data_IF_733629699129
#
_entry.id   IF_733629699129
#
_cell.length_a   1.000
_cell.length_b   1.000
_cell.length_c   1.000
_cell.angle_alpha   90.00
_cell.angle_beta   90.00
_cell.angle_gamma   90.00
#
_symmetry.space_group_name_H-M   'P 1'
#
loop_
_entity.id
_entity.type
_entity.pdbx_description
1 polymer ?
#
# COMPACT_ATOMS: atom_id res chain seq x y z
N UNK A 1 -4.11 17.21 -4.27
CA UNK A 1 -4.74 17.03 -5.34
C UNK A 1 -6.07 16.32 -5.39
N UNK A 2 -7.16 16.42 -6.40
CA UNK A 2 -8.94 15.54 -6.04
C UNK A 2 -8.11 14.70 -6.94
N UNK A 3 -8.59 13.40 -6.93
CA UNK A 3 -8.46 12.35 -7.61
C UNK A 3 -9.96 11.92 -8.11
N UNK A 4 -10.16 13.06 -8.99
CA UNK A 4 -11.39 12.82 -9.54
C UNK A 4 -11.61 12.51 -11.11
N UNK A 5 -10.73 11.92 -11.48
CA UNK A 5 -10.82 10.81 -13.28
C UNK A 5 -10.76 9.48 -12.91
N UNK A 6 -11.05 8.79 -13.67
CA UNK A 6 -9.96 7.36 -13.27
C UNK A 6 -8.82 7.19 -13.36
N UNK A 7 -8.08 8.06 -15.01
CA UNK A 7 -6.99 7.96 -14.88
C UNK A 7 -6.18 8.45 -13.56
N UNK A 8 -6.55 9.66 -13.16
CA UNK A 8 -6.04 10.00 -11.68
C UNK A 8 -5.54 9.39 -11.06
N UNK A 9 -7.15 8.24 -10.72
CA UNK A 9 -6.92 7.76 -9.36
C UNK A 9 -6.54 5.94 -10.00
N UNK A 10 -5.57 5.82 -10.88
CA UNK A 10 -5.60 4.62 -11.40
C UNK A 10 -3.79 5.01 -11.42
N UNK A 11 -3.80 6.36 -11.72
CA UNK A 11 -2.23 6.52 -11.98
C UNK A 11 -1.86 6.82 -10.43
N UNK A 12 -2.45 7.71 -9.52
CA UNK A 12 -2.18 7.73 -7.80
C UNK A 12 -2.17 6.34 -7.40
N UNK A 13 -3.03 4.85 -8.19
CA UNK A 13 -2.65 3.48 -6.85
C UNK A 13 -1.43 2.99 -7.46
N UNK A 14 -0.94 3.46 -8.57
CA UNK A 14 0.31 2.82 -9.42
C UNK A 14 1.79 3.66 -8.40
N UNK A 15 1.09 4.67 -8.08
CA UNK A 15 2.41 5.54 -7.19
C UNK A 15 2.31 4.97 -6.07
N UNK A 16 1.42 5.23 -5.13
CA UNK A 16 1.17 4.66 -3.74
C UNK A 16 1.98 3.33 -3.27
N UNK A 17 1.77 2.67 -4.34
CA UNK A 17 2.25 1.34 -4.40
C UNK A 17 3.95 1.12 -4.53
N UNK A 18 4.38 1.89 -5.80
CA UNK A 18 5.79 1.77 -6.08
C UNK A 18 6.21 2.64 -5.08
N UNK A 19 5.80 3.60 -4.21
CA UNK A 19 6.57 4.66 -3.04
C UNK A 19 6.61 3.77 -2.07
N UNK A 20 5.75 2.69 -1.76
CA UNK A 20 5.69 1.97 -0.38
C UNK A 20 6.54 0.50 -1.00
N UNK A 21 6.75 -0.22 -1.90
CA UNK A 21 7.90 -0.89 -2.38
C UNK A 21 9.01 0.20 -1.95
N UNK A 22 9.36 1.30 -2.30
CA UNK A 22 10.42 1.65 -2.16
C UNK A 22 10.75 1.78 -0.63
N UNK A 23 9.89 2.38 -0.19
CA UNK A 23 9.93 2.67 1.10
C UNK A 23 10.37 1.11 1.92
N UNK A 24 9.83 -0.07 1.52
CA UNK A 24 10.15 -1.02 2.37
C UNK A 24 11.66 -1.46 1.88
N UNK A 25 12.32 -1.04 0.87
CA UNK A 25 13.69 -1.81 0.57
C UNK A 25 14.80 -0.76 1.04
N UNK A 26 14.27 0.34 1.52
CA UNK A 26 14.68 1.10 2.57
C UNK A 26 14.79 0.48 4.10
N UNK A 27 13.52 -0.45 4.60
CA UNK A 27 13.14 -0.44 5.72
C UNK A 27 14.00 -1.70 5.98
N UNK A 28 14.04 -2.55 4.68
CA UNK A 28 15.23 -3.68 4.25
C UNK A 28 16.45 -4.01 4.76
N UNK A 29 17.10 -2.79 4.39
CA UNK A 29 18.34 -2.55 4.65
C UNK A 29 18.85 -2.13 5.86
N UNK A 30 17.88 -1.65 7.12
CA UNK A 30 18.06 -1.18 8.14
C UNK A 30 17.55 -2.43 9.00
N UNK A 31 17.06 -3.19 8.61
CA UNK A 31 16.14 -4.46 9.81
C UNK A 31 17.57 -5.52 9.58
N UNK A 32 17.45 -5.67 11.35
CA UNK A 32 18.77 -6.64 11.66
C UNK A 32 18.20 -7.74 12.07
N UNK A 33 16.83 -7.90 12.59
CA UNK A 33 16.20 -9.85 12.47
C UNK A 33 15.75 -10.05 11.39
N UNK A 34 16.44 -11.38 11.20
CA UNK A 34 16.40 -11.98 10.04
C UNK A 34 14.67 -12.42 9.88
N UNK A 35 13.81 -12.58 10.74
CA UNK A 35 11.99 -13.02 10.26
C UNK A 35 11.71 -11.73 10.10
N UNK A 36 12.01 -10.29 10.47
CA UNK A 36 11.26 -8.97 9.34
C UNK A 36 11.83 -8.64 8.74
N UNK A 37 13.37 -8.78 7.86
CA UNK A 37 13.68 -8.96 6.68
C UNK A 37 12.98 -9.44 6.03
N UNK A 38 12.78 -11.43 6.21
CA UNK A 38 12.08 -11.88 5.55
C UNK A 38 10.99 -11.00 4.93
N UNK A 39 10.25 -10.90 5.99
CA UNK A 39 8.61 -10.42 6.49
C UNK A 39 8.92 -9.11 5.05
N UNK A 40 9.94 -8.25 5.20
CA UNK A 40 9.50 -6.78 4.57
C UNK A 40 9.63 -7.35 3.30
N UNK A 41 10.61 -7.98 3.15
CA UNK A 41 10.91 -8.85 1.54
C UNK A 41 9.63 -9.49 0.95
N UNK A 42 9.00 -10.06 1.42
CA UNK A 42 7.55 -10.78 1.10
C UNK A 42 6.76 -9.16 0.53
N UNK A 43 6.71 -8.10 1.50
CA UNK A 43 5.71 -7.04 1.22
C UNK A 43 6.10 -6.31 0.19
N UNK A 44 7.80 -6.24 -0.01
CA UNK A 44 8.28 -5.57 -1.29
C UNK A 44 7.73 -6.26 -2.18
N UNK A 45 7.81 -7.92 -2.40
CA UNK A 45 7.58 -8.70 -3.19
C UNK A 45 6.30 -8.69 -4.29
N UNK A 46 5.27 -8.84 -2.88
CA UNK A 46 4.00 -8.22 -3.36
C UNK A 46 3.69 -6.91 -3.76
N UNK A 47 4.43 -5.87 -3.83
CA UNK A 47 4.20 -4.19 -4.10
C UNK A 47 4.48 -4.62 -5.73
N UNK A 48 5.66 -5.23 -5.95
CA UNK A 48 6.20 -5.25 -7.66
C UNK A 48 4.80 -6.13 -7.96
N UNK A 49 4.17 -7.49 -7.66
CA UNK A 49 3.16 -7.83 -8.29
C UNK A 49 1.83 -6.92 -8.37
N UNK A 50 1.82 -5.91 -7.35
CA UNK A 50 0.87 -4.85 -7.31
C UNK A 50 0.72 -4.13 -8.43
N UNK A 51 2.19 -3.20 -8.52
CA UNK A 51 2.43 -2.48 -10.07
C UNK A 51 2.02 -3.04 -11.06
N UNK A 52 2.56 -4.79 -11.49
CA UNK A 52 1.92 -5.08 -12.68
C UNK A 52 0.32 -5.58 -12.53
N UNK A 53 -0.23 -5.36 -11.72
CA UNK A 53 -1.41 -5.54 -11.42
C UNK A 53 -2.36 -3.95 -11.89
N UNK A 54 -1.85 -3.11 -10.98
CA UNK A 54 -2.00 -1.49 -11.71
C UNK A 54 -1.82 -1.45 -13.16
N UNK A 55 -1.19 -1.77 -13.46
CA UNK A 55 -0.78 -1.12 -14.68
C UNK A 55 -1.62 -2.51 -16.17
N UNK A 56 -2.31 -3.43 -15.64
CA UNK A 56 -3.20 -4.38 -16.10
C UNK A 56 -4.21 -3.86 -16.27
N UNK A 57 -5.13 -3.51 -15.22
CA UNK A 57 -6.20 -3.15 -14.48
C UNK A 57 -6.60 -1.69 -15.46
N UNK A 58 -5.15 -1.06 -15.65
CA UNK A 58 -5.26 0.29 -16.31
C UNK A 58 -5.41 0.11 -17.65
N UNK A 59 -4.67 -0.77 -18.18
CA UNK A 59 -4.69 -0.86 -19.26
C UNK A 59 -6.06 -2.07 -19.90
N UNK A 60 -6.24 -2.64 -18.99
CA UNK A 60 -7.89 -2.95 -19.38
C UNK A 60 -8.86 -2.27 -19.78
N UNK A 61 -9.12 -1.31 -19.10
CA UNK A 61 -9.95 -0.42 -18.82
C UNK A 61 -9.94 0.69 -19.18
N UNK A 62 -9.13 1.06 -20.66
CA UNK A 62 -8.61 2.08 -20.65
C UNK A 62 -9.27 2.74 -21.64
N UNK A 63 -10.67 1.80 -22.05
CA UNK A 63 -11.74 2.25 -23.28
C UNK A 63 -12.84 2.73 -22.33
N UNK A 64 -12.97 2.14 -20.83
CA UNK A 64 -14.12 2.82 -20.21
C UNK A 64 -14.21 3.85 -19.16
N UNK A 65 -14.15 4.78 -20.07
CA UNK A 65 -13.71 6.03 -19.86
C UNK A 65 -15.35 6.53 -19.04
N UNK A 66 -14.71 7.00 -17.67
CA UNK A 66 -15.43 7.65 -16.71
C UNK A 66 -15.93 9.23 -17.16
N UNK A 67 -17.24 9.70 -17.65
CA UNK A 67 -17.15 10.88 -18.09
C UNK A 67 -17.24 11.83 -16.72
N UNK A 68 -18.17 11.18 -15.71
CA UNK A 68 -18.65 12.20 -14.95
C UNK A 68 -17.50 12.15 -13.57
N UNK A 69 -17.40 13.01 -13.23
CA UNK A 69 -16.35 13.32 -12.32
C UNK A 69 -16.43 12.48 -10.92
N UNK A 70 -15.24 11.79 -10.37
CA UNK A 70 -15.44 11.37 -9.20
C UNK A 70 -15.25 12.22 -7.63
N UNK A 71 -16.10 12.06 -7.16
CA UNK A 71 -15.58 12.80 -5.69
C UNK A 71 -15.12 12.00 -4.58
N UNK A 72 -14.73 12.80 -3.70
CA UNK A 72 -14.73 12.33 -2.38
C UNK A 72 -13.07 12.14 -1.82
N UNK A 73 -12.37 11.85 -3.30
CA UNK A 73 -10.95 10.91 -3.23
C UNK A 73 -9.87 12.31 -3.28
N UNK A 74 -8.93 12.46 -2.38
CA UNK A 74 -7.61 13.75 -2.13
C UNK A 74 -6.69 12.81 -2.00
N UNK A 75 -5.72 13.22 -2.63
CA UNK A 75 -4.33 11.92 -2.50
C UNK A 75 -3.56 12.43 -1.15
N UNK A 76 -4.07 13.84 -0.88
CA UNK A 76 -3.31 14.78 0.37
C UNK A 76 -3.73 14.14 1.57
N UNK A 77 -4.93 13.21 1.78
CA UNK A 77 -5.19 12.42 2.53
C UNK A 77 -4.80 11.14 3.11
N UNK A 78 -3.47 10.56 2.24
CA UNK A 78 -2.79 9.50 2.05
C UNK A 78 -1.57 9.66 2.05
N UNK A 79 -0.76 11.08 2.53
CA UNK A 79 0.16 10.99 2.44
C UNK A 79 1.00 10.82 3.93
N UNK A 80 1.75 10.14 4.09
CA UNK A 80 2.17 9.90 5.37
C UNK A 80 3.48 10.87 5.88
N UNK A 81 3.70 11.29 6.75
CA UNK A 81 4.82 12.19 6.94
C UNK A 81 5.72 11.11 8.01
N UNK A 82 6.82 10.30 7.74
CA UNK A 82 7.29 9.68 8.38
C UNK A 82 8.59 10.34 9.42
N UNK A 83 9.03 12.17 9.17
CA UNK A 83 10.18 12.59 9.88
C UNK A 83 9.70 12.35 11.18
N UNK A 84 9.02 11.98 11.65
CA UNK A 84 8.91 12.38 13.54
C UNK A 84 8.78 10.77 13.90
N UNK A 85 8.66 9.79 12.73
CA UNK A 85 8.82 8.35 13.55
C UNK A 85 10.14 8.08 13.72
N UNK A 86 10.55 7.45 14.87
CA UNK A 86 11.81 6.72 15.36
C UNK A 86 11.61 5.31 14.02
N UNK A 87 13.25 5.33 13.50
CA UNK A 87 13.41 4.26 12.92
C UNK A 87 14.78 3.56 13.26
N UNK A 88 15.22 3.32 14.76
CA UNK A 88 16.02 2.91 15.73
C UNK A 88 16.53 1.43 15.89
N UNK A 89 15.08 1.02 15.92
CA UNK A 89 15.56 -0.88 15.75
C UNK A 89 14.18 -1.39 15.18
N UNK A 90 14.42 -2.84 15.68
CA UNK A 90 13.34 -3.32 14.68
C UNK A 90 12.15 -3.41 15.03
N UNK A 91 11.79 -2.68 16.18
CA UNK A 91 10.45 -2.66 16.64
C UNK A 91 10.15 -1.10 16.03
N UNK A 92 10.44 0.04 15.91
CA UNK A 92 10.55 0.94 15.08
C UNK A 92 9.88 0.51 13.37
N UNK A 93 10.59 -0.16 13.04
CA UNK A 93 10.71 -0.60 11.70
C UNK A 93 9.44 -1.22 11.36
N UNK A 94 8.88 -2.15 12.00
CA UNK A 94 7.61 -2.92 11.77
C UNK A 94 6.33 -1.57 12.51
N UNK A 95 6.48 -0.61 12.72
CA UNK A 95 5.64 0.45 12.99
C UNK A 95 5.59 1.27 12.03
N UNK A 96 6.63 1.43 11.27
CA UNK A 96 6.92 2.16 10.12
C UNK A 96 6.05 1.59 8.95
N UNK A 97 6.42 0.17 8.70
CA UNK A 97 5.57 -0.95 7.72
C UNK A 97 4.27 -0.93 8.23
N UNK A 98 3.83 -1.00 9.39
CA UNK A 98 2.24 -1.09 9.64
C UNK A 98 1.21 0.45 9.42
N UNK A 99 2.23 1.53 9.58
CA UNK A 99 1.76 2.94 8.82
C UNK A 99 1.64 2.82 7.49
N UNK A 100 2.48 1.77 6.68
CA UNK A 100 2.91 2.22 5.43
C UNK A 100 1.21 0.79 5.10
N UNK A 101 1.59 -0.05 4.95
CA UNK A 101 0.35 -0.82 5.45
C UNK A 101 -1.15 -0.26 5.34
N UNK A 102 -1.42 0.35 6.15
CA UNK A 102 -3.05 1.33 6.44
C UNK A 102 -2.96 2.29 5.75
N UNK A 103 -1.53 3.06 5.09
CA UNK A 103 -2.19 3.91 4.37
C UNK A 103 -2.53 3.23 3.07
N UNK A 104 -1.95 2.51 2.64
CA UNK A 104 -2.23 2.27 0.98
C UNK A 104 -3.99 1.22 1.31
N UNK A 105 -3.98 0.31 2.54
CA UNK A 105 -5.39 -0.16 2.62
C UNK A 105 -6.44 0.75 2.65
N UNK A 106 -6.05 2.10 3.13
CA UNK A 106 -7.12 3.08 3.32
C UNK A 106 -7.30 4.03 2.20
N UNK A 107 -6.24 4.02 1.28
CA UNK A 107 -6.51 4.53 -0.34
C UNK A 107 -7.17 3.32 -0.87
N UNK A 108 -7.08 1.91 -1.14
CA UNK A 108 -7.86 1.33 -2.29
C UNK A 108 -9.13 0.78 -1.59
N UNK A 109 -9.60 0.90 -0.24
CA UNK A 109 -11.03 0.50 0.52
C UNK A 109 -11.62 1.87 -0.14
N UNK A 110 -10.95 2.95 -0.06
CA UNK A 110 -12.10 4.12 -0.33
C UNK A 110 -12.05 4.57 -1.65
N UNK A 111 -10.66 4.12 -2.42
CA UNK A 111 -11.02 4.45 -4.49
C UNK A 111 -12.28 2.96 -4.66
N UNK A 112 -12.25 1.91 -3.99
CA UNK A 112 -13.24 0.51 -4.13
C UNK A 112 -14.63 1.44 -4.03
N UNK A 113 -14.97 2.14 -3.26
CA UNK A 113 -16.24 2.55 -2.80
C UNK A 113 -16.55 4.00 -3.84
N UNK A 114 -15.68 4.81 -4.56
CA UNK A 114 -15.90 5.67 -5.59
C UNK A 114 -16.04 5.30 -6.96
N UNK A 115 -14.81 4.16 -7.21
CA UNK A 115 -14.50 3.65 -8.88
C UNK A 115 -16.39 2.95 -9.07
N UNK A 116 -16.59 3.48 -10.31
CA UNK A 116 -18.01 2.87 -10.35
C UNK A 116 -17.76 2.23 -11.41
N UNK A 117 -16.71 1.07 -11.68
CA UNK A 117 -16.43 -0.10 -12.75
C UNK A 117 -16.30 -1.18 -11.56
N UNK A 118 -17.09 -2.06 -11.87
CA UNK A 118 -17.34 -3.09 -10.62
C UNK A 118 -15.72 -3.67 -10.66
N UNK A 119 -14.99 -4.39 -12.19
CA UNK A 119 -13.77 -5.22 -12.02
C UNK A 119 -13.04 -4.36 -11.39
N UNK A 120 -12.59 -2.99 -11.90
CA UNK A 120 -11.67 -2.54 -10.82
C UNK A 120 -11.92 -2.01 -9.53
N UNK A 121 -13.00 -1.80 -9.22
CA UNK A 121 -13.64 -2.03 -7.99
C UNK A 121 -13.21 -3.18 -7.20
N UNK A 122 -13.68 -3.97 -7.60
CA UNK A 122 -13.07 -5.59 -7.00
C UNK A 122 -12.01 -5.76 -6.62
N UNK A 123 -11.16 -5.59 -7.82
CA UNK A 123 -9.48 -5.49 -7.75
C UNK A 123 -8.79 -4.52 -6.71
N UNK A 124 -9.59 -3.66 -6.12
CA UNK A 124 -8.96 -2.58 -5.45
C UNK A 124 -9.49 -3.12 -3.91
N UNK A 125 -10.62 -3.67 -3.49
CA UNK A 125 -11.33 -4.14 -2.39
C UNK A 125 -9.70 -5.02 -2.16
N UNK A 126 -10.03 -6.38 -2.98
CA UNK A 126 -8.42 -7.08 -2.68
C UNK A 126 -7.40 -6.90 -2.25
N UNK A 127 -7.48 -5.76 -3.03
CA UNK A 127 -5.78 -5.13 -2.32
C UNK A 127 -5.70 -4.67 -0.75
N UNK A 128 -6.80 -4.02 -0.63
CA UNK A 128 -7.28 -3.26 0.57
C UNK A 128 -7.38 -4.84 1.60
N UNK A 129 -8.10 -6.09 1.64
CA UNK A 129 -7.94 -6.75 1.90
C UNK A 129 -6.78 -7.46 2.22
N UNK A 130 -6.22 -7.74 1.64
CA UNK A 130 -4.15 -8.30 1.68
C UNK A 130 -3.87 -7.13 2.75
N UNK A 131 -3.58 -6.40 2.47
CA UNK A 131 -3.49 -5.03 3.25
C UNK A 131 -3.56 -5.26 4.88
N UNK A 132 -5.18 -6.04 5.24
CA UNK A 132 -5.80 -5.84 6.48
C UNK A 132 -4.78 -7.70 6.96
N UNK A 133 -4.30 -8.69 6.39
CA UNK A 133 -3.86 -9.67 6.59
C UNK A 133 -2.41 -9.30 7.01
N UNK A 134 -1.96 -8.35 6.39
CA UNK A 134 -0.25 -8.16 6.38
C UNK A 134 0.10 -7.37 7.69
N UNK A 135 -1.44 -6.24 7.90
CA UNK A 135 -1.21 -5.80 9.00
C UNK A 135 -0.87 -7.03 10.57
N UNK A 136 -2.14 -7.87 10.17
CA UNK A 136 -2.43 -9.18 11.39
C UNK A 136 -0.80 -9.66 12.01
N UNK A 137 0.15 -9.82 10.33
CA UNK A 137 1.09 -10.82 10.23
C UNK A 137 1.47 -9.89 10.85
N UNK A 138 2.08 -8.83 10.27
CA UNK A 138 3.41 -7.51 10.87
C UNK A 138 2.98 -7.32 12.51
N UNK A 139 1.62 -7.08 13.49
CA UNK A 139 1.25 -7.51 14.52
C UNK A 139 1.81 -8.80 15.49
N UNK A 140 2.10 -9.72 14.38
CA UNK A 140 2.38 -10.81 15.17
C UNK A 140 3.73 -11.06 15.22
N UNK A 141 4.52 -10.45 14.95
CA UNK A 141 6.06 -10.83 14.11
C UNK A 141 6.37 -10.99 15.66
N UNK A 142 7.53 -11.41 16.06
CA UNK A 142 8.38 -12.18 17.53
C UNK A 142 9.76 -11.31 16.78
N UNK A 143 10.32 -9.80 17.23
CA UNK A 143 11.44 -9.93 17.00
C UNK A 143 12.28 -9.90 17.88
N UNK A 144 12.20 -10.20 18.87
CA UNK A 144 13.55 -10.86 19.82
C UNK A 144 13.56 -11.66 20.58
N UNK A 145 14.27 -12.17 20.92
CA UNK A 145 13.95 -13.54 21.22
C UNK A 145 13.80 -13.69 22.98
N UNK A 146 12.84 -13.95 23.56
CA UNK A 146 13.10 -14.11 24.70
C UNK A 146 14.80 -14.46 25.29
N UNK A 147 15.17 -13.69 26.38
CA UNK A 147 16.38 -13.95 26.91
C UNK A 147 16.06 -15.07 27.44
N UNK A 148 16.52 -15.45 26.86
CA UNK A 148 17.06 -16.68 27.01
C UNK A 148 17.42 -17.48 27.60
#
# INVERSE_FOLDING_TARGET
MALSTFGAIMGYAAEIIKQTEEAYQGLISKAKNSTLKQALQDLAGEEKKNQSLMERTRRENVTEMILEPITGLHQEEYIVDLKGVPQKDDTDLVKVAMILEERVKRFFSDASAKVPLPEVARTFRKVSQKREENLGKLQGLRLHQPLK
#
